data_IF_546414832612
#
_entry.id   IF_546414832612
#
_cell.length_a   1.000
_cell.length_b   1.000
_cell.length_c   1.000
_cell.angle_alpha   90.00
_cell.angle_beta   90.00
_cell.angle_gamma   90.00
#
_symmetry.space_group_name_H-M   'P 1'
#
loop_
_entity.id
_entity.type
_entity.pdbx_description
1 polymer ?
#
# COMPACT_ATOMS: atom_id res chain seq x y z
N UNK A 1 8.56 2.22 -7.77
CA UNK A 1 8.84 1.40 -6.85
C UNK A 1 9.13 1.91 -5.91
N UNK A 2 8.67 1.81 -4.66
CA UNK A 2 9.05 2.15 -3.01
C UNK A 2 9.85 0.37 -2.51
N UNK A 3 11.35 0.82 -2.09
CA UNK A 3 12.18 0.12 -1.59
C UNK A 3 12.27 0.06 0.13
N UNK A 4 12.27 -1.38 0.65
CA UNK A 4 12.21 -0.60 1.94
C UNK A 4 13.06 -2.45 2.64
N UNK A 5 14.14 -2.45 1.72
CA UNK A 5 14.60 -3.50 1.82
C UNK A 5 16.20 -3.69 2.84
N UNK A 6 15.94 -3.49 3.83
CA UNK A 6 17.00 -2.49 4.95
C UNK A 6 17.38 -3.76 5.82
N UNK A 7 17.24 -4.98 6.14
CA UNK A 7 17.46 -6.02 6.53
C UNK A 7 18.69 -7.02 5.72
N UNK A 8 19.58 -7.59 6.13
CA UNK A 8 20.67 -8.03 5.70
C UNK A 8 20.21 -8.93 4.33
N UNK A 9 18.86 -9.39 4.87
CA UNK A 9 18.31 -11.18 3.76
C UNK A 9 17.71 -10.37 2.48
N UNK A 10 17.09 -9.06 2.59
CA UNK A 10 16.29 -8.57 1.93
C UNK A 10 16.79 -7.64 0.81
N UNK A 11 18.16 -6.75 1.83
CA UNK A 11 19.14 -6.16 1.27
C UNK A 11 19.76 -6.94 0.05
N UNK A 12 20.34 -8.26 0.49
CA UNK A 12 21.06 -9.26 -0.22
C UNK A 12 20.15 -9.17 -1.20
N UNK A 13 18.94 -9.97 -1.52
CA UNK A 13 18.09 -10.41 -2.33
C UNK A 13 17.94 -8.82 -3.43
N UNK A 14 17.45 -7.76 -3.17
CA UNK A 14 17.58 -6.84 -3.70
C UNK A 14 18.38 -6.25 -4.87
N UNK A 15 19.87 -6.83 -3.89
CA UNK A 15 21.00 -6.27 -5.00
C UNK A 15 21.18 -7.49 -6.27
N UNK A 16 20.57 -8.55 -5.33
CA UNK A 16 20.92 -9.82 -6.56
C UNK A 16 19.31 -9.67 -7.68
N UNK A 17 18.60 -9.12 -7.45
CA UNK A 17 17.85 -9.38 -8.18
C UNK A 17 18.07 -7.71 -9.19
N UNK A 18 18.42 -7.15 -8.90
CA UNK A 18 18.54 -6.07 -9.71
C UNK A 18 19.91 -5.96 -10.48
N UNK A 19 20.73 -6.95 -10.30
CA UNK A 19 21.82 -7.66 -10.88
C UNK A 19 23.05 -6.58 -10.47
N UNK A 20 22.88 -6.17 -8.86
CA UNK A 20 23.89 -5.39 -8.47
C UNK A 20 24.99 -5.75 -7.14
N UNK A 21 25.22 -7.22 -7.56
CA UNK A 21 25.38 -7.90 -6.52
C UNK A 21 27.10 -7.75 -5.65
N UNK A 22 27.85 -6.66 -6.28
CA UNK A 22 28.95 -6.27 -5.42
C UNK A 22 28.44 -4.82 -4.83
N UNK A 23 27.29 -4.38 -4.61
CA UNK A 23 26.60 -3.11 -3.72
C UNK A 23 26.28 -3.79 -2.52
N UNK A 24 26.15 -5.13 -2.11
CA UNK A 24 25.64 -5.80 -1.28
C UNK A 24 26.55 -5.43 0.13
N UNK A 25 27.56 -5.14 0.24
CA UNK A 25 28.78 -4.63 1.40
C UNK A 25 27.83 -3.13 1.97
N UNK A 26 27.52 -2.24 1.12
CA UNK A 26 27.09 -1.31 1.28
C UNK A 26 25.54 -1.49 1.48
N UNK A 27 24.91 -2.02 1.90
CA UNK A 27 23.42 -2.24 2.61
C UNK A 27 23.20 -2.02 4.17
N UNK A 28 24.16 -2.37 4.97
CA UNK A 28 24.06 -1.60 6.07
C UNK A 28 24.74 -0.69 6.41
N UNK A 29 25.38 0.19 5.28
CA UNK A 29 26.51 1.00 6.04
C UNK A 29 25.98 2.53 5.99
N UNK A 30 26.59 2.53 7.21
CA UNK A 30 26.29 3.94 7.91
C UNK A 30 26.96 5.54 7.26
N UNK A 31 27.80 4.77 6.46
CA UNK A 31 28.28 5.85 5.44
C UNK A 31 27.90 6.01 4.67
N UNK A 32 28.12 8.02 4.72
CA UNK A 32 27.15 8.57 3.28
C UNK A 32 27.27 8.40 1.79
N UNK A 33 28.61 8.25 1.96
CA UNK A 33 29.84 7.99 0.56
C UNK A 33 29.25 6.59 -0.27
N UNK A 34 28.51 5.76 0.92
CA UNK A 34 27.99 4.10 0.38
C UNK A 34 26.50 4.07 -0.17
N UNK A 35 26.13 5.10 1.26
CA UNK A 35 24.61 5.38 1.05
C UNK A 35 24.19 6.15 -0.87
N UNK A 36 25.25 6.69 -1.08
CA UNK A 36 24.95 7.77 -2.76
C UNK A 36 25.84 6.54 -3.23
N UNK A 37 26.69 5.76 -3.24
CA UNK A 37 26.77 4.64 -4.15
C UNK A 37 25.65 3.72 -4.67
N UNK A 38 24.65 3.01 -3.45
CA UNK A 38 24.27 2.46 -2.93
C UNK A 38 22.78 2.94 -3.89
N UNK A 39 22.52 4.15 -3.69
CA UNK A 39 21.07 4.85 -4.35
C UNK A 39 21.51 5.10 -5.78
N UNK A 40 22.56 5.22 -6.62
CA UNK A 40 22.68 5.56 -7.72
C UNK A 40 23.03 4.62 -8.35
N UNK A 41 23.21 3.04 -8.08
CA UNK A 41 23.21 1.66 -8.45
C UNK A 41 22.09 1.36 -8.76
N UNK A 42 21.01 1.40 -7.59
CA UNK A 42 19.33 0.72 -7.46
C UNK A 42 18.89 1.89 -8.51
N UNK A 43 19.12 3.20 -8.50
CA UNK A 43 18.67 3.84 -9.43
C UNK A 43 19.02 3.99 -10.90
N UNK A 44 20.04 3.18 -11.67
CA UNK A 44 20.47 2.98 -12.32
C UNK A 44 20.05 1.36 -13.24
N UNK A 45 20.64 0.79 -12.19
CA UNK A 45 19.17 -0.11 -12.01
C UNK A 45 17.37 -0.39 -12.25
N UNK A 46 16.69 0.16 -11.94
CA UNK A 46 15.62 0.65 -11.94
C UNK A 46 14.66 0.91 -13.42
N UNK A 47 15.96 1.82 -13.76
CA UNK A 47 15.72 2.81 -15.08
C UNK A 47 15.74 1.39 -16.09
N UNK A 48 16.38 0.69 -16.08
CA UNK A 48 16.29 -0.36 -17.60
C UNK A 48 15.11 -1.16 -17.37
N UNK A 49 14.40 -1.24 -17.05
CA UNK A 49 12.80 -1.73 -16.96
C UNK A 49 11.52 -0.56 -16.82
N UNK A 50 10.75 -1.24 -17.38
CA UNK A 50 8.92 -0.46 -17.15
C UNK A 50 8.77 -0.98 -15.70
N UNK A 51 7.55 -0.36 -14.96
CA UNK A 51 7.22 -1.06 -13.53
C UNK A 51 6.78 -2.38 -13.51
N UNK A 52 5.65 -2.79 -14.71
CA UNK A 52 5.17 -3.67 -15.03
C UNK A 52 6.31 -4.88 -14.58
N UNK A 53 7.13 -4.70 -15.82
CA UNK A 53 8.23 -5.44 -15.43
C UNK A 53 8.89 -6.35 -14.02
N UNK A 54 9.41 -4.91 -13.56
CA UNK A 54 9.90 -5.15 -12.18
C UNK A 54 8.96 -5.37 -11.27
N UNK A 55 7.76 -5.20 -11.16
CA UNK A 55 6.47 -5.72 -10.53
C UNK A 55 6.31 -7.40 -10.72
N UNK A 56 6.40 -8.11 -12.15
CA UNK A 56 6.35 -9.30 -12.46
C UNK A 56 8.28 -9.81 -11.66
N UNK A 57 8.77 -9.12 -11.71
CA UNK A 57 9.76 -9.97 -11.39
C UNK A 57 10.38 -10.03 -9.52
N UNK A 58 9.95 -8.99 -9.00
CA UNK A 58 9.68 -9.10 -7.52
C UNK A 58 8.54 -10.14 -6.67
N UNK A 59 7.34 -10.38 -7.85
CA UNK A 59 6.32 -10.83 -7.26
C UNK A 59 6.69 -12.15 -6.74
N UNK A 60 7.92 -12.39 -7.19
CA UNK A 60 8.30 -14.01 -6.54
C UNK A 60 9.59 -13.62 -5.30
N UNK A 61 10.05 -12.29 -5.02
CA UNK A 61 11.35 -12.20 -4.35
C UNK A 61 10.84 -11.74 -3.16
N UNK A 62 11.19 -12.32 -2.11
CA UNK A 62 10.83 -11.84 -0.55
C UNK A 62 12.42 -10.73 -0.40
N UNK A 63 12.48 -9.40 -0.73
CA UNK A 63 13.24 -8.27 -1.33
C UNK A 63 12.48 -7.04 -1.39
N UNK A 64 11.33 -7.06 0.02
CA UNK A 64 10.48 -5.83 0.39
C UNK A 64 10.43 -4.68 -0.85
N UNK A 65 10.14 -5.04 -1.79
CA UNK A 65 9.91 -3.88 -3.22
C UNK A 65 8.31 -3.74 -3.28
N UNK A 66 7.88 -2.83 -3.86
CA UNK A 66 6.42 -2.96 -3.80
C UNK A 66 6.09 -1.81 -5.13
N UNK A 67 5.21 -1.71 -5.83
CA UNK A 67 4.78 -0.19 -6.64
C UNK A 67 4.30 0.34 -6.08
N UNK A 68 4.32 1.62 -6.91
CA UNK A 68 3.70 3.10 -5.70
C UNK A 68 2.72 3.11 -6.83
N UNK A 69 1.32 2.78 -6.46
CA UNK A 69 0.36 3.04 -6.80
C UNK A 69 -0.45 4.39 -6.59
N UNK A 70 -1.42 4.83 -7.73
CA UNK A 70 -2.03 6.24 -7.91
C UNK A 70 -3.17 5.03 -6.67
N UNK A 71 -3.92 6.04 -5.94
CA UNK A 71 -5.90 5.81 -5.00
C UNK A 71 -6.62 4.92 -5.42
N UNK A 72 -6.84 5.59 -6.97
CA UNK A 72 -7.87 4.60 -7.74
C UNK A 72 -7.33 3.12 -7.90
N UNK A 73 -5.85 2.71 -8.25
CA UNK A 73 -5.29 1.51 -8.41
C UNK A 73 -4.98 0.72 -6.78
N UNK A 74 -4.90 1.73 -5.98
CA UNK A 74 -4.37 1.22 -4.82
C UNK A 74 -6.24 0.38 -3.83
N UNK A 75 -7.08 1.63 -4.60
CA UNK A 75 -8.83 0.78 -3.94
C UNK A 75 -8.85 -0.84 -4.68
N UNK A 76 -8.58 -0.73 -6.09
CA UNK A 76 -8.78 -1.47 -6.58
C UNK A 76 -7.63 -3.12 -6.82
N UNK A 77 -6.71 -3.20 -5.31
CA UNK A 77 -5.37 -4.01 -5.35
C UNK A 77 -6.20 -5.24 -4.88
N UNK A 78 -5.90 -6.10 -4.96
CA UNK A 78 -6.15 -7.70 -4.24
C UNK A 78 -6.45 -8.05 -2.90
N UNK A 79 -5.10 -7.11 -2.10
CA UNK A 79 -5.04 -7.17 -1.17
C UNK A 79 -6.02 -5.99 -0.58
N UNK A 80 -6.45 -5.12 -0.94
CA UNK A 80 -7.39 -3.82 -0.01
C UNK A 80 -8.67 -4.58 -0.27
N UNK A 81 -9.01 -5.41 -1.58
CA UNK A 81 -10.36 -6.01 -1.44
C UNK A 81 -10.43 -7.00 -0.42
N UNK A 82 -9.47 -8.18 -0.31
CA UNK A 82 -9.66 -8.98 0.27
C UNK A 82 -9.71 -8.87 1.70
N UNK A 83 -9.38 -7.69 2.11
CA UNK A 83 -9.79 -7.33 3.42
C UNK A 83 -11.20 -6.02 3.63
N UNK A 84 -11.90 -6.24 2.93
CA UNK A 84 -12.88 -5.47 2.87
C UNK A 84 -12.65 -3.63 3.26
N UNK A 85 -11.82 -3.22 2.49
CA UNK A 85 -10.53 -1.75 2.87
C UNK A 85 -11.74 -0.79 1.73
N UNK A 86 -12.50 -1.10 0.72
CA UNK A 86 -13.50 -0.03 0.09
C UNK A 86 -14.75 -0.58 0.10
N UNK A 87 -15.74 0.28 0.97
CA UNK A 87 -16.76 -0.47 1.24
C UNK A 87 -18.00 0.15 0.25
N UNK A 88 -19.01 -0.20 0.48
CA UNK A 88 -20.78 0.27 -0.86
C UNK A 88 -20.69 0.63 1.02
N UNK A 89 -22.08 2.11 0.75
CA UNK A 89 -22.75 2.14 1.79
C UNK A 89 -23.52 3.28 1.17
N UNK A 90 -25.12 2.94 1.81
CA UNK A 90 -26.32 2.82 0.89
C UNK A 90 -26.30 5.24 1.28
N UNK A 91 -26.96 5.38 -0.16
CA UNK A 91 -27.13 6.68 0.07
C UNK A 91 -28.84 7.78 0.70
N UNK A 92 -29.30 6.41 0.64
CA UNK A 92 -30.87 6.43 0.92
C UNK A 92 -31.36 6.66 -0.36
N UNK A 93 -31.17 6.93 -1.79
CA UNK A 93 -31.89 7.11 -2.82
C UNK A 93 -31.89 5.81 -4.17
N UNK A 94 -31.17 4.70 -3.41
CA UNK A 94 -31.19 3.50 -3.54
C UNK A 94 -29.83 3.39 -4.44
N UNK A 95 -28.73 4.02 -4.49
CA UNK A 95 -27.83 3.97 -4.96
C UNK A 95 -26.45 4.12 -3.39
N UNK A 96 -25.25 3.63 -4.59
CA UNK A 96 -24.23 3.66 -3.26
C UNK A 96 -23.04 4.45 -3.58
N UNK A 97 -22.49 4.65 -2.36
CA UNK A 97 -21.09 4.84 -2.50
C UNK A 97 -19.81 4.80 -1.76
N UNK A 98 -18.99 4.31 -2.93
CA UNK A 98 -17.69 4.23 -1.82
C UNK A 98 -17.28 4.72 -1.37
N UNK A 99 -16.35 4.59 0.14
CA UNK A 99 -16.01 4.40 1.10
C UNK A 99 -14.65 3.73 1.60
N UNK A 100 -13.91 4.69 2.69
CA UNK A 100 -12.59 3.12 3.35
C UNK A 100 -13.46 2.91 3.84
N UNK A 101 -13.04 1.15 4.24
CA UNK A 101 -13.42 0.29 5.33
C UNK A 101 -12.87 1.07 6.29
N UNK A 102 -13.55 -0.36 7.64
CA UNK A 102 -12.45 -0.29 8.81
C UNK A 102 -11.32 -0.98 9.17
N UNK A 103 -10.33 -0.29 9.66
CA UNK A 103 -9.00 -0.81 9.61
C UNK A 103 -8.99 -2.20 10.20
N UNK A 104 -9.62 -2.08 10.79
CA UNK A 104 -9.91 -2.94 12.06
C UNK A 104 -11.41 -4.14 12.43
N UNK A 105 -10.95 -4.70 12.36
CA UNK A 105 -12.13 -6.25 12.17
C UNK A 105 -12.46 -6.79 13.66
N UNK A 106 -13.35 -6.78 13.95
CA UNK A 106 -14.23 -7.40 15.34
C UNK A 106 -14.95 -8.30 14.85
N UNK A 107 -14.76 -9.85 14.85
CA UNK A 107 -15.63 -11.20 14.71
C UNK A 107 -17.16 -11.12 15.51
N UNK A 108 -16.82 -10.66 16.61
CA UNK A 108 -18.14 -10.96 17.48
C UNK A 108 -19.24 -9.64 17.38
N UNK A 109 -18.50 -8.40 16.87
CA UNK A 109 -18.85 -6.91 16.63
C UNK A 109 -18.56 -6.28 15.37
N UNK A 110 -18.63 -7.15 14.43
CA UNK A 110 -18.82 -6.20 12.98
C UNK A 110 -19.03 -4.60 13.33
N UNK A 111 -17.93 -4.23 12.26
CA UNK A 111 -18.24 -2.85 12.36
C UNK A 111 -19.11 -2.25 10.90
N UNK A 112 -20.12 -1.83 11.00
CA UNK A 112 -20.76 -1.23 10.15
C UNK A 112 -21.04 -0.11 9.62
N UNK A 113 -21.01 0.53 8.30
CA UNK A 113 -20.93 1.88 8.15
C UNK A 113 -22.63 2.26 7.37
N UNK A 114 -23.53 2.85 8.34
CA UNK A 114 -24.90 3.31 8.07
C UNK A 114 -24.84 3.99 7.35
N UNK A 115 -24.52 4.93 7.24
CA UNK A 115 -24.47 6.22 6.81
C UNK A 115 -23.18 7.26 5.89
N UNK A 116 -23.35 7.77 4.78
CA UNK A 116 -22.60 8.60 3.55
C UNK A 116 -22.35 10.09 4.44
N UNK A 117 -22.84 10.06 5.62
CA UNK A 117 -23.12 11.31 6.00
C UNK A 117 -24.84 11.63 5.59
N UNK A 118 -25.40 12.74 6.94
CA UNK A 118 -26.51 12.69 7.07
C UNK A 118 -26.80 14.36 6.74
N UNK A 119 -28.07 14.81 6.52
CA UNK A 119 -28.68 15.79 5.96
C UNK A 119 -28.47 16.70 7.36
N UNK A 120 -28.04 18.37 7.27
CA UNK A 120 -28.65 19.06 8.43
C UNK A 120 -29.60 18.89 9.57
N UNK A 121 -29.55 18.47 10.82
CA UNK A 121 -31.35 18.25 11.36
C UNK A 121 -31.53 16.76 11.15
N UNK A 122 -30.82 15.69 10.46
CA UNK A 122 -31.78 14.56 10.11
C UNK A 122 -31.85 14.34 11.29
N UNK A 123 -31.28 14.07 12.57
CA UNK A 123 -31.80 13.28 13.71
C UNK A 123 -32.42 14.28 14.76
N UNK A 124 -33.31 15.62 14.43
CA UNK A 124 -33.54 16.60 15.43
C UNK A 124 -34.78 16.16 16.05
N UNK A 125 -35.93 15.45 15.25
CA UNK A 125 -37.35 14.95 15.64
C UNK A 125 -36.67 14.23 17.00
N UNK A 126 -35.83 13.16 16.80
CA UNK A 126 -35.51 11.82 17.56
C UNK A 126 -34.99 12.18 19.42
N UNK A 127 -33.91 13.24 18.78
CA UNK A 127 -33.63 13.73 19.96
C UNK A 127 -34.74 14.95 20.37
N UNK A 128 -35.25 15.61 20.32
CA UNK A 128 -36.27 16.26 20.96
C UNK A 128 -37.75 15.49 21.67
N UNK A 129 -37.65 14.38 21.15
CA UNK A 129 -38.55 13.75 21.97
C UNK A 129 -38.47 13.15 23.38
N UNK A 130 -36.98 13.49 24.14
CA UNK A 130 -37.22 13.04 25.61
C UNK A 130 -37.45 14.36 26.30
#
# INVERSE_FOLDING_TARGET
>A
LSIGSLEPQFSGRLCDTLGIPEMKSYGLSQNPEHQQKLKAAIKKAISDKTLEQWHAIFADQDACVEPVLTISEAAGHPQIQARDMVIEVDRGDGSFQKQLGHPIKFSQTPCQSKFTGRVLGADNDLLSSK
#
